data_IF_817313698543
#
_entry.id   IF_817313698543
#
_cell.length_a   1.000
_cell.length_b   1.000
_cell.length_c   1.000
_cell.angle_alpha   90.00
_cell.angle_beta   90.00
_cell.angle_gamma   90.00
#
_symmetry.space_group_name_H-M   'P 1'
#
loop_
_entity.id
_entity.type
_entity.pdbx_description
1 polymer ?
#
# COMPACT_ATOMS: atom_id res chain seq x y z
N UNK A 1 -39.36 -0.78 -19.68
CA UNK A 1 -38.77 -1.19 -18.35
C UNK A 1 -38.72 0.51 -18.11
N UNK A 2 -39.13 1.06 -16.82
CA UNK A 2 -38.23 2.24 -16.27
C UNK A 2 -36.61 2.32 -15.66
N UNK A 3 -36.04 2.94 -16.02
CA UNK A 3 -34.86 2.54 -15.56
C UNK A 3 -34.42 3.67 -14.57
N UNK A 4 -34.61 3.44 -14.05
CA UNK A 4 -34.28 4.12 -12.42
C UNK A 4 -32.68 4.29 -12.12
N UNK A 5 -32.57 5.49 -12.73
CA UNK A 5 -31.30 6.40 -12.18
C UNK A 5 -30.63 6.39 -10.88
N UNK A 6 -30.94 5.94 -9.91
CA UNK A 6 -30.52 5.71 -8.31
C UNK A 6 -29.70 4.12 -8.99
N UNK A 7 -30.52 3.13 -9.82
CA UNK A 7 -29.96 1.90 -10.28
C UNK A 7 -28.75 2.14 -11.29
N UNK A 8 -28.66 3.32 -12.33
CA UNK A 8 -27.68 3.67 -13.13
C UNK A 8 -26.37 4.00 -12.31
N UNK A 9 -26.75 4.89 -11.41
CA UNK A 9 -25.20 5.68 -10.52
C UNK A 9 -25.07 4.64 -9.34
N UNK A 10 -25.50 3.53 -9.09
CA UNK A 10 -24.97 2.30 -8.25
C UNK A 10 -23.88 2.34 -8.42
N UNK A 11 -23.63 2.03 -10.36
CA UNK A 11 -22.70 1.44 -11.17
C UNK A 11 -21.14 2.46 -10.94
N UNK A 12 -21.65 3.75 -10.51
CA UNK A 12 -20.30 4.58 -10.09
C UNK A 12 -19.94 4.34 -8.89
N UNK A 13 -18.37 4.13 -8.99
CA UNK A 13 -17.50 3.91 -7.69
C UNK A 13 -16.51 5.44 -7.46
N UNK A 14 -16.88 5.72 -6.58
CA UNK A 14 -15.71 6.68 -6.05
C UNK A 14 -14.14 5.77 -5.94
N UNK A 15 -13.32 6.71 -6.65
CA UNK A 15 -11.79 6.21 -6.55
C UNK A 15 -11.14 5.89 -5.76
N UNK A 16 -11.76 6.88 -4.44
CA UNK A 16 -11.04 6.77 -3.27
C UNK A 16 -11.39 5.95 -2.34
N UNK A 17 -12.96 5.55 -2.31
CA UNK A 17 -13.46 5.20 -1.08
C UNK A 17 -13.81 3.37 -1.75
N UNK A 18 -13.58 3.26 -3.21
CA UNK A 18 -13.88 2.28 -3.63
C UNK A 18 -15.16 1.75 -3.20
N UNK A 19 -16.35 2.18 -3.42
CA UNK A 19 -17.35 2.18 -3.28
C UNK A 19 -18.95 2.71 -3.51
N UNK A 20 -19.66 2.36 -4.50
CA UNK A 20 -20.39 2.95 -4.56
C UNK A 20 -21.13 4.27 -4.52
N UNK A 21 -21.43 5.57 -5.04
CA UNK A 21 -21.42 6.57 -4.71
C UNK A 21 -23.33 6.75 -4.10
N UNK A 22 -23.60 5.64 -4.50
CA UNK A 22 -25.25 5.80 -3.47
C UNK A 22 -25.15 4.89 -2.30
N UNK A 23 -24.03 4.12 -2.14
CA UNK A 23 -23.86 3.39 -0.70
C UNK A 23 -22.81 4.71 -0.04
N UNK A 24 -22.34 5.17 -0.53
CA UNK A 24 -21.62 6.41 0.16
C UNK A 24 -22.32 7.68 0.85
N UNK A 25 -23.36 7.67 0.38
CA UNK A 25 -24.62 8.92 0.60
C UNK A 25 -24.07 9.92 -0.48
N UNK A 26 -23.57 10.32 -1.30
CA UNK A 26 -23.04 11.22 -2.35
C UNK A 26 -24.11 11.28 -3.46
N UNK A 27 -25.32 10.41 -3.30
CA UNK A 27 -26.54 10.93 -4.13
C UNK A 27 -27.59 12.15 -4.12
N UNK A 28 -27.35 13.01 -4.03
CA UNK A 28 -28.23 14.03 -3.29
C UNK A 28 -30.04 13.68 -4.13
N UNK A 29 -30.91 14.96 -4.60
CA UNK A 29 -31.83 15.21 -5.11
C UNK A 29 -31.43 14.55 -7.17
N UNK A 30 -32.55 13.53 -7.08
CA UNK A 30 -32.15 12.79 -8.46
C UNK A 30 -33.90 13.01 -9.27
N UNK A 31 -34.02 13.40 -10.24
CA UNK A 31 -35.23 13.96 -10.96
C UNK A 31 -35.84 13.24 -11.69
N UNK A 32 -36.26 12.53 -12.53
CA UNK A 32 -36.45 11.81 -13.78
C UNK A 32 -38.19 12.31 -14.16
N UNK A 33 -38.01 12.87 -15.85
CA UNK A 33 -38.71 13.51 -16.26
C UNK A 33 -38.79 12.85 -18.04
N UNK A 34 -39.53 11.81 -18.35
CA UNK A 34 -39.71 11.38 -19.35
C UNK A 34 -37.80 11.10 -19.99
N UNK A 35 -36.89 11.25 -20.70
CA UNK A 35 -35.95 11.55 -21.19
C UNK A 35 -35.05 11.75 -20.70
N UNK A 36 -35.26 13.03 -20.03
CA UNK A 36 -34.38 13.92 -19.25
C UNK A 36 -34.05 13.18 -17.54
N UNK A 37 -33.16 13.20 -17.13
CA UNK A 37 -32.51 13.55 -15.78
C UNK A 37 -31.66 14.60 -15.26
N UNK A 38 -31.91 14.74 -14.01
CA UNK A 38 -31.10 15.78 -13.33
C UNK A 38 -30.83 15.25 -11.91
N UNK A 39 -29.57 14.92 -11.82
CA UNK A 39 -29.15 14.17 -10.27
C UNK A 39 -27.90 15.41 -9.89
N UNK A 40 -28.19 15.49 -8.48
CA UNK A 40 -27.00 16.06 -7.44
C UNK A 40 -26.20 14.82 -6.86
N UNK A 41 -24.79 15.09 -7.05
CA UNK A 41 -23.61 14.35 -6.63
C UNK A 41 -23.16 15.19 -5.72
N UNK A 42 -23.08 14.49 -4.68
CA UNK A 42 -22.33 15.50 -3.44
C UNK A 42 -20.99 15.10 -3.15
N UNK A 43 -19.59 15.51 -3.40
CA UNK A 43 -18.38 15.73 -2.72
C UNK A 43 -18.25 15.73 -0.96
N UNK A 44 -17.21 14.47 -0.68
CA UNK A 44 -16.75 14.33 0.81
C UNK A 44 -16.76 16.32 1.24
N UNK A 45 -15.66 16.72 0.31
CA UNK A 45 -15.36 17.80 0.55
C UNK A 45 -15.21 18.86 -0.81
N UNK A 46 -15.02 20.09 -0.45
CA UNK A 46 -14.43 21.14 -1.35
C UNK A 46 -13.19 21.05 -2.25
N UNK A 47 -13.50 20.93 -3.07
CA UNK A 47 -12.27 20.55 -3.94
C UNK A 47 -11.55 19.59 -4.40
N UNK A 48 -12.17 18.08 -4.00
CA UNK A 48 -12.06 17.02 -4.06
C UNK A 48 -11.06 16.50 -5.51
N UNK A 49 -10.15 15.91 -5.46
CA UNK A 49 -9.25 15.31 -6.67
C UNK A 49 -10.07 14.89 -7.10
N UNK A 50 -11.34 13.71 -7.02
CA UNK A 50 -11.81 12.72 -7.59
C UNK A 50 -12.92 13.29 -8.43
N UNK A 51 -13.59 14.59 -8.23
CA UNK A 51 -14.77 15.27 -8.74
C UNK A 51 -14.57 15.29 -10.35
N UNK A 52 -13.89 15.86 -10.87
CA UNK A 52 -14.23 15.52 -12.46
C UNK A 52 -14.04 14.21 -12.49
N UNK A 53 -13.82 13.18 -11.93
CA UNK A 53 -13.46 11.82 -12.73
C UNK A 53 -15.27 11.09 -12.34
N UNK A 54 -15.58 11.62 -11.10
CA UNK A 54 -17.15 11.04 -10.45
C UNK A 54 -18.06 11.45 -11.33
N UNK A 55 -18.19 13.01 -11.83
CA UNK A 55 -19.04 13.61 -12.56
C UNK A 55 -19.02 13.16 -13.98
N UNK A 56 -17.93 12.81 -14.54
CA UNK A 56 -17.95 12.52 -15.91
C UNK A 56 -18.33 10.70 -15.64
N UNK A 57 -18.36 9.70 -14.67
CA UNK A 57 -18.47 8.36 -14.71
C UNK A 57 -19.93 8.55 -14.11
N UNK A 58 -20.50 9.57 -13.67
CA UNK A 58 -22.20 9.58 -13.21
C UNK A 58 -22.80 10.29 -14.40
N UNK A 59 -22.63 11.26 -15.30
CA UNK A 59 -22.88 11.66 -16.61
C UNK A 59 -22.56 9.73 -17.75
N UNK A 60 -21.67 9.78 -17.70
CA UNK A 60 -21.89 8.03 -18.84
C UNK A 60 -22.40 7.47 -18.19
N UNK A 61 -22.81 6.58 -16.79
CA UNK A 61 -24.06 5.90 -16.33
C UNK A 61 -25.30 6.56 -16.40
N UNK A 62 -25.79 7.65 -16.21
CA UNK A 62 -27.17 8.39 -16.68
C UNK A 62 -27.16 7.79 -18.03
N UNK A 63 -26.50 7.99 -19.07
CA UNK A 63 -26.57 8.19 -20.50
C UNK A 63 -26.42 7.30 -21.27
N UNK A 64 -26.50 5.55 -20.49
CA UNK A 64 -27.43 4.70 -20.77
C UNK A 64 -28.76 4.42 -20.87
N UNK A 65 -29.19 5.42 -20.13
CA UNK A 65 -30.72 5.04 -19.69
C UNK A 65 -31.80 6.39 -20.14
N UNK A 66 -30.67 7.19 -20.64
CA UNK A 66 -31.39 9.06 -20.73
C UNK A 66 -30.88 9.67 -21.80
N UNK A 67 -31.32 10.35 -22.38
CA UNK A 67 -31.14 10.84 -23.64
C UNK A 67 -30.53 12.33 -23.48
N UNK A 68 -31.44 13.15 -22.19
CA UNK A 68 -31.03 14.48 -21.74
C UNK A 68 -30.19 14.55 -20.24
N UNK A 69 -29.01 14.13 -19.59
CA UNK A 69 -28.48 14.37 -18.96
C UNK A 69 -28.15 15.27 -18.02
N UNK A 70 -28.63 16.11 -16.81
CA UNK A 70 -27.87 17.19 -16.23
C UNK A 70 -27.25 16.53 -14.81
N UNK A 71 -26.03 17.10 -15.05
CA UNK A 71 -25.50 16.49 -12.90
C UNK A 71 -25.22 17.70 -12.57
N UNK A 72 -25.04 18.41 -11.57
CA UNK A 72 -24.93 19.54 -10.61
C UNK A 72 -24.17 18.54 -9.64
N UNK A 73 -22.76 19.41 -9.18
CA UNK A 73 -21.84 19.19 -7.96
C UNK A 73 -22.21 20.24 -6.59
N UNK A 74 -22.28 19.27 -5.58
CA UNK A 74 -22.39 20.38 -4.26
C UNK A 74 -21.06 19.40 -3.46
N UNK A 75 -21.33 19.51 -2.28
CA UNK A 75 -20.51 19.06 -1.15
C UNK A 75 -21.28 18.97 0.30
N UNK A 76 -21.20 17.53 0.62
CA UNK A 76 -21.81 17.50 1.90
C UNK A 76 -22.08 18.37 2.83
N UNK A 77 -22.66 18.10 3.66
CA UNK A 77 -23.04 18.95 4.85
C UNK A 77 -22.46 18.23 6.15
N UNK A 78 -22.01 18.81 7.54
CA UNK A 78 -21.46 18.05 8.76
C UNK A 78 -21.98 16.91 9.14
N UNK A 79 -23.12 16.71 9.11
CA UNK A 79 -24.03 15.72 9.65
C UNK A 79 -23.74 14.62 8.46
N UNK A 80 -24.01 14.76 7.34
CA UNK A 80 -23.69 14.19 5.83
C UNK A 80 -22.33 13.28 5.99
N UNK A 81 -21.02 14.08 6.45
CA UNK A 81 -20.02 13.89 6.47
C UNK A 81 -19.43 12.77 7.85
N UNK A 82 -20.61 12.71 8.93
CA UNK A 82 -20.48 12.02 9.89
C UNK A 82 -21.12 11.06 9.75
N UNK A 83 -22.40 11.11 9.02
CA UNK A 83 -23.46 9.56 8.54
C UNK A 83 -22.07 8.86 7.56
N UNK A 84 -21.37 9.64 6.83
CA UNK A 84 -20.50 8.84 5.94
C UNK A 84 -19.39 8.05 6.68
N UNK A 85 -18.58 8.76 7.60
CA UNK A 85 -17.97 8.28 8.89
C UNK A 85 -18.01 7.24 9.19
N UNK A 86 -19.49 7.04 10.02
CA UNK A 86 -19.51 6.35 10.91
C UNK A 86 -20.35 4.73 9.78
N UNK A 87 -20.56 4.71 8.41
CA UNK A 87 -20.68 3.85 7.50
C UNK A 87 -19.05 2.95 7.35
N UNK A 88 -17.92 4.22 7.21
CA UNK A 88 -16.85 3.77 6.90
C UNK A 88 -15.74 2.93 8.09
N UNK A 89 -16.29 3.19 9.04
CA UNK A 89 -15.48 3.40 10.49
C UNK A 89 -16.50 1.62 11.23
N UNK A 90 -17.46 2.13 10.61
CA UNK A 90 -18.87 0.86 11.24
C UNK A 90 -18.69 1.21 13.27
N UNK A 91 -19.24 0.44 14.28
CA UNK A 91 -19.33 0.78 15.15
C UNK A 91 -17.75 0.96 16.11
N UNK A 92 -16.87 0.97 15.36
CA UNK A 92 -15.55 0.78 16.52
C UNK A 92 -15.28 2.07 16.43
N UNK A 93 -14.23 2.25 17.72
CA UNK A 93 -14.50 3.41 18.44
C UNK A 93 -12.92 4.24 17.67
N UNK A 94 -13.08 5.60 18.12
CA UNK A 94 -12.22 6.51 17.22
C UNK A 94 -10.82 6.13 17.28
N UNK A 95 -9.87 5.73 16.42
CA UNK A 95 -8.40 5.29 16.80
C UNK A 95 -8.77 3.98 17.47
N UNK A 96 -8.83 3.00 16.24
CA UNK A 96 -9.15 1.60 16.84
C UNK A 96 -7.84 1.23 15.64
N UNK A 97 -6.61 0.54 15.95
CA UNK A 97 -5.81 0.27 15.17
C UNK A 97 -6.19 -1.16 14.03
N UNK A 98 -6.89 -1.12 13.30
CA UNK A 98 -8.03 -2.40 12.30
C UNK A 98 -6.43 -3.73 12.17
N UNK A 99 -5.15 -3.56 12.20
CA UNK A 99 -4.35 -4.62 12.17
C UNK A 99 -3.87 -5.38 13.33
N UNK A 100 -4.00 -4.80 14.32
CA UNK A 100 -3.17 -5.43 15.44
C UNK A 100 -5.36 -6.01 16.39
N UNK A 101 -6.27 -6.25 15.35
CA UNK A 101 -7.39 -6.92 16.13
C UNK A 101 -7.23 -8.45 14.86
N UNK A 102 -7.15 -9.44 15.95
CA UNK A 102 -6.64 -10.40 15.55
C UNK A 102 -7.86 -11.48 14.67
N UNK A 103 -8.59 -10.39 14.31
CA UNK A 103 -9.54 -10.69 13.71
C UNK A 103 -9.22 -10.65 12.05
N UNK A 104 -8.55 -9.51 12.27
CA UNK A 104 -7.97 -8.90 11.05
C UNK A 104 -7.31 -9.80 10.21
N UNK A 105 -8.05 -10.33 8.63
CA UNK A 105 -7.31 -11.04 7.95
C UNK A 105 -5.63 -10.56 7.23
N UNK A 106 -5.79 -9.52 7.11
CA UNK A 106 -4.55 -8.13 6.28
C UNK A 106 -2.89 -9.10 6.77
N UNK A 107 -2.50 -9.43 5.81
CA UNK A 107 -1.18 -9.50 5.87
C UNK A 107 -0.65 -8.12 6.23
N UNK A 108 0.34 -8.00 6.94
CA UNK A 108 1.02 -7.04 7.36
C UNK A 108 2.28 -7.50 6.83
N UNK A 109 3.25 -6.70 5.93
CA UNK A 109 4.82 -6.89 5.54
C UNK A 109 5.52 -5.63 5.69
N UNK A 110 6.47 -5.69 6.89
CA UNK A 110 7.77 -5.05 6.50
C UNK A 110 8.60 -5.23 5.49
N UNK A 111 8.96 -4.31 5.30
CA UNK A 111 10.13 -4.26 4.26
C UNK A 111 11.18 -3.37 4.65
N UNK A 112 12.57 -4.50 4.94
CA UNK A 112 13.37 -4.00 5.68
C UNK A 112 15.09 -3.66 5.00
N UNK A 113 15.80 -2.71 4.88
CA UNK A 113 17.34 -3.37 4.90
C UNK A 113 18.34 -3.05 5.73
N UNK A 114 19.47 -3.17 5.77
CA UNK A 114 20.56 -2.87 6.77
C UNK A 114 21.09 -1.34 5.95
N UNK A 115 21.45 -1.46 5.00
CA UNK A 115 22.07 0.25 4.62
C UNK A 115 20.95 0.72 3.74
N UNK A 116 21.04 1.86 3.69
CA UNK A 116 20.38 2.68 2.39
C UNK A 116 21.10 3.06 0.71
N UNK A 117 20.02 2.73 -0.15
CA UNK A 117 20.76 2.84 -0.87
C UNK A 117 20.50 1.21 -1.66
N UNK A 118 20.36 0.26 -1.21
CA UNK A 118 19.89 -1.11 -1.63
C UNK A 118 18.62 -1.19 -2.72
N UNK A 119 18.22 -0.13 -2.85
CA UNK A 119 16.97 -0.42 -3.73
C UNK A 119 15.49 -0.98 -3.05
N UNK A 120 15.31 -1.22 -1.53
CA UNK A 120 14.33 -0.93 -1.13
C UNK A 120 13.10 -0.76 -1.09
N UNK A 121 13.16 0.57 -1.65
CA UNK A 121 11.80 1.27 -1.62
C UNK A 121 11.19 1.22 -3.08
N UNK A 122 12.10 1.57 -4.19
CA UNK A 122 11.83 0.57 -5.52
C UNK A 122 11.67 -0.14 -5.60
N UNK A 123 11.55 -1.52 -4.67
CA UNK A 123 11.59 -2.91 -4.83
C UNK A 123 10.17 -2.74 -4.14
N UNK A 124 9.42 -2.27 -3.05
CA UNK A 124 8.60 -1.97 -2.29
C UNK A 124 7.31 -1.93 -3.45
N UNK A 125 7.58 -0.75 -3.67
CA UNK A 125 6.70 0.27 -4.80
C UNK A 125 5.94 -0.97 -6.06
N UNK A 126 7.21 -1.65 -6.74
CA UNK A 126 6.91 -2.76 -7.59
C UNK A 126 6.23 -4.09 -7.22
N UNK A 127 7.34 -4.39 -5.36
CA UNK A 127 5.85 -5.75 -5.21
C UNK A 127 4.52 -5.59 -4.85
N UNK A 128 4.60 -3.73 -4.18
CA UNK A 128 2.93 -3.50 -3.85
C UNK A 128 2.05 -3.64 -5.69
N UNK A 129 2.72 -3.57 -6.50
CA UNK A 129 2.15 -3.30 -7.71
C UNK A 129 1.89 -4.16 -8.21
N UNK A 130 2.80 -5.08 -8.16
CA UNK A 130 2.76 -6.65 -8.57
C UNK A 130 1.79 -7.49 -7.94
N UNK A 131 1.36 -7.21 -6.32
CA UNK A 131 0.51 -7.85 -5.79
C UNK A 131 -1.07 -7.30 -6.14
N UNK A 132 -1.01 -6.41 -6.29
CA UNK A 132 -2.23 -5.84 -6.92
C UNK A 132 -2.61 -6.05 -8.42
N UNK A 133 -1.34 -6.18 -9.30
CA UNK A 133 -1.93 -7.04 -10.68
C UNK A 133 -2.54 -8.73 -10.48
N UNK A 134 -1.79 -8.82 -9.20
CA UNK A 134 -2.45 -10.23 -9.25
C UNK A 134 -3.74 -10.14 -8.21
N UNK A 135 -4.89 -9.17 -7.97
CA UNK A 135 -5.67 -9.22 -7.67
C UNK A 135 -6.27 -8.85 -6.00
N UNK A 136 -5.13 -8.68 -5.26
CA UNK A 136 -5.01 -8.50 -4.04
C UNK A 136 -4.96 -6.71 -3.95
N UNK A 137 -6.29 -6.72 -2.97
CA UNK A 137 -6.25 -5.00 -2.37
C UNK A 137 -4.93 -5.17 -1.60
N UNK A 138 -4.47 -3.94 -1.82
CA UNK A 138 -2.81 -3.64 -1.09
C UNK A 138 -2.61 -2.05 -0.85
N UNK A 139 -2.38 -2.07 0.46
CA UNK A 139 -1.98 -1.03 0.85
C UNK A 139 -0.35 -0.72 0.98
N UNK A 140 0.34 0.41 0.92
CA UNK A 140 1.36 0.54 1.38
C UNK A 140 1.84 1.41 1.96
N UNK A 141 2.70 1.58 2.88
CA UNK A 141 3.10 2.98 4.20
C UNK A 141 4.78 3.07 3.65
N UNK A 142 4.82 4.35 3.41
CA UNK A 142 6.13 4.75 3.17
C UNK A 142 6.23 5.39 4.82
N UNK A 143 7.54 4.40 5.23
CA UNK A 143 7.54 5.18 6.67
C UNK A 143 9.48 5.56 7.27
N UNK A 144 10.11 5.78 5.82
CA UNK A 144 10.79 6.19 5.95
C UNK A 144 11.37 7.62 6.01
N UNK A 145 11.54 8.55 7.21
CA UNK A 145 11.12 9.61 6.97
C UNK A 145 12.29 10.85 6.38
N UNK A 146 13.74 10.08 6.32
CA UNK A 146 14.27 10.76 5.93
C UNK A 146 14.90 10.63 4.41
N UNK A 147 14.26 9.49 4.37
CA UNK A 147 14.48 9.24 2.21
C UNK A 147 13.35 8.66 1.97
N UNK A 148 12.30 9.21 2.48
CA UNK A 148 10.42 9.05 1.58
C UNK A 148 10.92 9.33 -0.16
N UNK A 149 10.32 8.34 -0.30
CA UNK A 149 10.42 7.90 -2.03
C UNK A 149 9.17 7.23 -2.98
N UNK A 150 8.38 6.67 -2.12
CA UNK A 150 7.16 5.96 -2.44
C UNK A 150 6.35 6.49 -3.71
N UNK A 151 6.09 7.90 -3.12
CA UNK A 151 4.93 8.79 -3.91
C UNK A 151 5.69 9.07 -5.27
N UNK A 152 6.75 9.31 -4.99
CA UNK A 152 7.59 9.74 -6.54
C UNK A 152 7.93 8.37 -7.24
N UNK A 153 8.51 7.20 -6.91
CA UNK A 153 7.87 6.17 -7.18
C UNK A 153 6.96 5.64 -7.87
N UNK A 154 5.88 6.02 -7.53
CA UNK A 154 4.36 5.84 -7.91
C UNK A 154 4.00 6.75 -8.66
N UNK A 155 4.34 7.95 -9.10
CA UNK A 155 3.87 9.04 -9.43
C UNK A 155 2.81 10.15 -8.68
N UNK A 156 2.99 9.65 -7.58
CA UNK A 156 2.18 10.58 -6.77
C UNK A 156 2.58 12.05 -6.56
N UNK A 157 1.60 12.51 -6.98
CA UNK A 157 2.05 14.27 -6.57
C UNK A 157 1.04 14.86 -5.49
N UNK A 158 -0.20 14.03 -5.15
CA UNK A 158 -0.86 14.93 -3.99
C UNK A 158 -0.92 13.70 -2.68
N UNK A 159 -1.54 14.74 -1.82
CA UNK A 159 -1.49 14.14 -0.30
C UNK A 159 -2.55 13.34 -0.06
N UNK A 160 -3.17 13.14 1.36
CA UNK A 160 -4.60 12.16 1.73
C UNK A 160 -5.35 13.52 1.41
N UNK A 161 -6.23 12.88 0.84
CA UNK A 161 -7.78 13.78 0.98
C UNK A 161 -7.99 13.93 2.56
N UNK A 162 -8.45 14.76 3.19
CA UNK A 162 -8.48 14.73 4.83
C UNK A 162 -10.50 14.96 4.61
N UNK A 163 -11.09 14.16 5.50
CA UNK A 163 -12.61 14.41 5.49
C UNK A 163 -12.72 14.42 7.12
N UNK A 164 -12.43 15.33 7.95
CA UNK A 164 -12.19 15.53 9.07
C UNK A 164 -11.28 15.06 9.85
N UNK A 165 -11.32 13.99 10.95
CA UNK A 165 -10.34 13.15 10.92
C UNK A 165 -9.07 12.21 10.29
N UNK A 166 -10.83 11.63 9.76
CA UNK A 166 -10.04 10.57 8.17
C UNK A 166 -9.33 11.16 7.27
N UNK A 167 -8.74 10.42 6.81
CA UNK A 167 -7.62 10.59 5.96
C UNK A 167 -7.95 9.67 4.44
N UNK A 168 -7.85 9.68 3.31
CA UNK A 168 -8.65 8.81 2.56
C UNK A 168 -7.06 8.99 1.36
N UNK A 169 -6.36 7.83 1.33
CA UNK A 169 -5.26 7.82 0.74
C UNK A 169 -4.95 7.54 -0.54
N UNK A 170 -4.54 8.91 -1.45
CA UNK A 170 -4.16 8.78 -2.68
C UNK A 170 -4.12 7.00 -3.45
N UNK A 171 -4.70 6.97 -4.18
CA UNK A 171 -4.52 5.56 -5.21
C UNK A 171 -3.70 5.63 -6.51
N UNK A 172 -2.58 5.01 -6.72
CA UNK A 172 -1.94 4.80 -7.58
C UNK A 172 -1.88 3.25 -7.96
N UNK A 173 -1.71 2.56 -8.90
CA UNK A 173 -1.64 1.60 -9.63
C UNK A 173 -2.82 0.36 -8.54
N UNK A 174 -3.75 0.81 -8.08
CA UNK A 174 -4.75 0.01 -7.44
C UNK A 174 -4.20 -0.12 -6.19
N UNK A 175 -2.94 0.74 -5.82
CA UNK A 175 -2.09 0.50 -4.61
C UNK A 175 -2.68 1.61 -3.84
N UNK A 176 -3.27 1.81 -2.25
CA UNK A 176 -3.92 2.61 -1.69
C UNK A 176 -2.28 2.97 -0.58
N UNK A 177 -1.99 4.61 -0.71
CA UNK A 177 -0.62 4.62 0.23
C UNK A 177 -0.73 5.57 0.49
N UNK A 178 -0.07 5.73 1.58
CA UNK A 178 0.42 6.69 2.60
C UNK A 178 1.93 6.96 2.95
N UNK A 179 2.44 8.12 2.53
CA UNK A 179 3.81 8.40 2.88
C UNK A 179 3.73 9.58 4.06
N UNK A 180 5.28 9.46 5.03
CA UNK A 180 4.95 10.37 5.85
C UNK A 180 5.85 11.77 5.00
N UNK A 181 6.20 11.19 4.17
CA UNK A 181 6.72 12.48 2.87
C UNK A 181 5.16 13.84 2.46
N UNK A 182 4.32 13.09 3.04
CA UNK A 182 2.69 13.60 2.12
C UNK A 182 2.62 15.45 3.74
N UNK A 183 3.29 14.96 4.58
CA UNK A 183 2.95 15.77 5.60
C UNK A 183 4.06 16.71 5.63
N UNK A 184 5.14 16.56 5.42
CA UNK A 184 6.28 17.69 5.22
C UNK A 184 5.91 18.61 4.02
N UNK A 185 6.10 19.44 4.47
CA UNK A 185 6.09 21.14 3.80
C UNK A 185 7.42 21.25 3.11
N UNK A 186 7.38 20.99 1.55
CA UNK A 186 8.51 21.26 0.70
C UNK A 186 9.94 22.11 1.81
N UNK A 187 11.00 21.36 1.30
CA UNK A 187 11.94 21.69 1.86
C UNK A 187 12.19 22.50 3.28
N UNK A 188 11.19 21.90 4.17
CA UNK A 188 11.79 22.27 5.51
C UNK A 188 12.53 21.30 6.13
N UNK A 189 13.51 21.35 6.82
CA UNK A 189 13.86 19.94 7.99
C UNK A 189 13.19 20.26 8.61
N UNK A 190 11.85 19.21 8.78
CA UNK A 190 11.53 18.46 10.52
C UNK A 190 12.05 17.68 11.07
N UNK A 191 12.61 18.51 11.93
CA UNK A 191 13.37 17.47 13.24
C UNK A 191 12.43 16.29 14.10
N UNK A 192 11.88 14.75 13.33
CA UNK A 192 11.36 13.92 13.64
C UNK A 192 11.92 13.93 14.94
N UNK A 193 11.33 13.70 15.96
CA UNK A 193 11.77 12.38 17.54
C UNK A 193 11.19 11.45 17.34
N UNK A 194 11.91 10.85 18.42
CA UNK A 194 11.04 9.48 18.28
C UNK A 194 9.15 9.07 18.56
N UNK A 195 9.32 10.08 19.46
CA UNK A 195 7.40 10.08 19.98
C UNK A 195 6.69 10.56 19.09
N UNK A 196 7.06 11.51 18.05
CA UNK A 196 6.21 12.20 17.10
C UNK A 196 6.13 11.47 15.72
N UNK A 197 6.90 10.41 15.26
CA UNK A 197 7.04 9.27 14.40
C UNK A 197 6.02 8.53 15.05
N UNK A 198 6.44 7.91 16.38
CA UNK A 198 5.51 7.00 16.85
C UNK A 198 4.15 7.31 16.56
N UNK A 199 3.47 8.31 16.85
CA UNK A 199 2.33 9.45 16.68
C UNK A 199 1.77 9.07 15.56
N UNK A 200 2.80 9.48 14.63
CA UNK A 200 2.76 9.29 12.94
C UNK A 200 2.11 7.85 12.36
N UNK A 201 2.96 7.30 12.92
CA UNK A 201 2.54 5.60 12.31
C UNK A 201 1.05 5.10 13.13
N UNK A 202 1.29 5.18 14.14
CA UNK A 202 -0.50 5.42 14.75
C UNK A 202 -1.43 5.68 14.05
N UNK A 203 -1.41 7.45 13.85
CA UNK A 203 -2.21 7.95 12.46
C UNK A 203 -2.33 7.32 11.85
N UNK A 204 -1.50 6.42 10.34
CA UNK A 204 -1.60 5.74 9.79
C UNK A 204 -2.00 4.95 9.96
N UNK A 205 -2.18 3.97 10.69
CA UNK A 205 -2.87 2.94 11.27
C UNK A 205 -4.25 2.74 11.42
N UNK A 206 -4.45 4.03 11.85
CA UNK A 206 -5.76 4.31 12.84
C UNK A 206 -7.13 5.41 12.14
N UNK A 207 -6.08 6.37 11.19
CA UNK A 207 -6.72 7.62 11.22
C UNK A 207 -6.66 7.45 9.37
N UNK A 208 -6.38 6.86 8.53
CA UNK A 208 -5.95 6.41 7.36
C UNK A 208 -7.28 5.25 6.91
N UNK A 209 -8.43 5.76 6.14
CA UNK A 209 -9.27 4.84 5.61
C UNK A 209 -8.71 4.05 4.53
N UNK A 210 -7.74 2.85 4.93
CA UNK A 210 -7.87 1.80 4.56
C UNK A 210 -8.69 0.44 3.77
N UNK A 211 -9.64 0.68 4.09
CA UNK A 211 -11.12 -0.53 3.79
C UNK A 211 -10.50 -2.04 3.94
N UNK A 212 -10.92 -2.58 3.10
CA UNK A 212 -10.90 -4.55 3.44
C UNK A 212 -9.32 -4.67 2.74
N UNK A 213 -8.52 -4.70 3.05
CA UNK A 213 -7.24 -5.22 2.98
C UNK A 213 -6.25 -6.28 2.88
N UNK A 214 -6.16 -7.49 1.88
CA UNK A 214 -5.36 -8.35 1.76
C UNK A 214 -3.95 -8.14 2.15
N UNK A 215 -3.41 -7.17 1.93
CA UNK A 215 -1.95 -6.96 1.82
C UNK A 215 -1.43 -5.48 2.35
N UNK A 216 -0.58 -5.30 3.68
CA UNK A 216 -0.10 -3.88 4.52
C UNK A 216 1.34 -3.76 4.13
N UNK A 217 1.89 -3.30 3.10
CA UNK A 217 3.52 -3.17 2.86
C UNK A 217 3.85 -1.76 3.78
N UNK A 218 4.77 -2.05 4.05
CA UNK A 218 5.50 -0.85 4.98
C UNK A 218 7.09 -1.11 4.51
N UNK A 219 7.55 -0.10 4.08
CA UNK A 219 8.50 0.32 3.60
C UNK A 219 9.51 1.14 5.07
N UNK A 220 10.20 0.66 5.00
CA UNK A 220 11.08 0.90 6.62
C UNK A 220 12.00 2.12 6.21
N UNK A 221 12.89 2.47 7.69
CA UNK A 221 13.73 3.04 6.87
C UNK A 221 14.98 2.10 7.11
N UNK A 222 16.24 2.29 6.56
CA UNK A 222 17.44 1.99 6.35
C UNK A 222 17.75 1.37 7.93
N UNK A 223 18.18 0.11 8.43
CA UNK A 223 19.11 -0.12 9.86
C UNK A 223 17.78 -0.80 11.09
N UNK A 224 18.22 -0.42 11.67
CA UNK A 224 18.00 -0.65 13.09
C UNK A 224 17.26 0.10 14.08
N UNK A 225 16.92 1.11 13.34
CA UNK A 225 16.02 2.66 14.63
C UNK A 225 15.11 2.07 14.99
N UNK A 226 14.72 3.02 15.97
CA UNK A 226 13.72 3.19 16.67
C UNK A 226 12.36 2.84 16.41
N UNK A 227 12.29 3.24 14.55
CA UNK A 227 10.59 3.19 13.44
C UNK A 227 10.45 1.75 13.56
N UNK A 228 11.53 0.73 13.57
CA UNK A 228 11.16 -0.74 13.51
C UNK A 228 10.60 -1.31 14.51
N UNK A 229 11.27 -1.12 15.75
CA UNK A 229 10.51 -1.51 16.74
C UNK A 229 9.87 -1.17 17.24
N UNK A 230 9.16 0.28 17.12
CA UNK A 230 7.65 0.87 17.32
C UNK A 230 6.57 0.22 16.25
N UNK A 231 6.68 0.41 15.32
CA UNK A 231 6.18 -0.62 14.44
C UNK A 231 6.09 -1.38 14.87
N UNK A 232 6.62 -2.78 14.89
CA UNK A 232 6.90 -3.81 15.98
C UNK A 232 6.07 -4.14 16.75
N UNK A 233 5.66 -2.93 17.90
CA UNK A 233 4.64 -3.20 18.61
C UNK A 233 3.67 -2.86 18.11
N UNK A 234 2.84 -1.75 17.46
CA UNK A 234 2.35 -1.37 17.20
C UNK A 234 1.31 -2.47 16.00
N UNK A 235 2.08 -3.90 15.38
CA UNK A 235 1.78 -4.70 14.58
C UNK A 235 2.64 -5.84 14.74
N UNK A 236 2.21 -6.39 15.89
CA UNK A 236 3.22 -7.97 16.70
C UNK A 236 3.11 -9.07 15.75
N UNK A 237 1.99 -8.85 14.80
CA UNK A 237 1.77 -9.94 13.89
C UNK A 237 2.28 -9.81 12.52
N UNK A 238 3.12 -9.15 12.46
CA UNK A 238 3.56 -8.50 11.19
C UNK A 238 4.68 -9.33 10.56
N UNK A 239 4.72 -9.84 9.52
CA UNK A 239 6.44 -10.21 8.75
C UNK A 239 6.78 -9.80 8.55
N UNK A 240 8.07 -10.02 7.88
CA UNK A 240 9.31 -9.18 7.66
C UNK A 240 10.08 -9.78 6.00
N UNK A 241 10.37 -8.91 5.49
CA UNK A 241 11.60 -9.54 4.29
C UNK A 241 12.99 -8.60 4.49
N UNK A 242 13.80 -9.05 4.37
CA UNK A 242 15.17 -8.14 4.33
C UNK A 242 15.62 -7.93 2.70
N UNK A 243 16.19 -6.67 2.69
CA UNK A 243 16.59 -6.44 1.32
C UNK A 243 17.96 -5.82 1.68
N UNK A 244 18.43 -6.90 0.87
CA UNK A 244 20.78 -6.74 0.60
C UNK A 244 21.10 -6.57 -0.71
N UNK A 245 22.29 -6.69 -0.50
CA UNK A 245 22.73 -6.40 -1.99
C UNK A 245 24.09 -7.80 -1.48
N UNK A 246 25.06 -8.35 -3.46
CA UNK A 246 25.51 -9.21 -2.93
C UNK A 246 26.88 -8.46 -1.88
N UNK A 247 27.18 -7.81 -1.81
CA UNK A 247 28.50 -7.04 -0.75
C UNK A 247 28.06 -7.50 0.40
N UNK A 248 29.24 -8.38 0.98
CA UNK A 248 29.18 -9.19 2.37
C UNK A 248 29.14 -8.01 3.34
N UNK A 249 29.62 -6.51 3.53
CA UNK A 249 29.62 -5.37 4.19
C UNK A 249 27.83 -5.11 4.03
N UNK A 250 27.11 -5.13 3.15
CA UNK A 250 25.82 -5.18 3.38
C UNK A 250 25.14 -6.24 3.99
N UNK A 251 25.21 -7.06 3.68
CA UNK A 251 24.86 -8.47 4.56
C UNK A 251 24.56 -8.76 5.52
N UNK A 252 26.22 -8.38 6.25
CA UNK A 252 26.20 -7.93 7.82
C UNK A 252 25.46 -7.11 8.00
N UNK A 253 25.16 -6.09 7.94
CA UNK A 253 24.07 -4.92 8.33
C UNK A 253 22.77 -5.53 8.02
N UNK A 254 22.40 -6.09 6.90
CA UNK A 254 21.19 -6.54 6.83
C UNK A 254 20.85 -7.76 7.56
N UNK A 255 21.65 -8.33 8.14
CA UNK A 255 21.76 -9.56 9.20
C UNK A 255 20.82 -8.89 10.63
N UNK A 256 21.60 -8.08 10.81
CA UNK A 256 21.07 -7.11 11.80
C UNK A 256 19.77 -6.59 12.23
N UNK A 257 19.09 -5.99 10.67
CA UNK A 257 17.72 -5.65 10.32
C UNK A 257 16.64 -6.55 10.34
N UNK A 258 16.75 -7.89 10.30
CA UNK A 258 16.10 -8.84 10.11
C UNK A 258 16.36 -9.34 11.71
N UNK A 259 17.61 -9.60 12.65
CA UNK A 259 17.06 -10.19 13.59
C UNK A 259 16.85 -9.06 14.62
N UNK A 260 16.20 -7.51 14.55
CA UNK A 260 15.51 -6.78 15.42
C UNK A 260 13.72 -7.33 14.96
N UNK A 261 13.47 -7.59 13.73
CA UNK A 261 12.28 -8.01 13.38
C UNK A 261 11.86 -9.40 14.16
N UNK A 262 13.21 -10.23 14.45
CA UNK A 262 12.91 -11.53 15.19
C UNK A 262 12.55 -11.07 16.61
N UNK A 263 13.53 -9.89 16.96
CA UNK A 263 13.40 -9.56 18.35
C UNK A 263 12.09 -9.22 18.51
N UNK A 264 11.37 -8.47 17.91
CA UNK A 264 10.13 -7.91 18.17
C UNK A 264 8.88 -8.74 17.63
N UNK A 265 9.15 -10.10 17.67
CA UNK A 265 8.02 -11.16 17.45
C UNK A 265 7.76 -11.51 15.84
N UNK A 266 8.77 -10.96 14.59
CA UNK A 266 7.80 -10.91 13.68
C UNK A 266 8.94 -11.96 12.75
N UNK A 267 7.87 -12.84 12.24
CA UNK A 267 8.62 -13.80 11.50
C UNK A 267 9.17 -13.33 10.55
N UNK A 268 10.28 -13.42 10.03
CA UNK A 268 11.33 -13.53 8.64
C UNK A 268 10.81 -14.05 7.56
N UNK A 269 9.68 -13.90 6.64
CA UNK A 269 9.30 -14.50 5.23
C UNK A 269 10.75 -14.85 4.25
N UNK A 270 11.78 -14.03 4.28
CA UNK A 270 12.93 -14.52 3.19
C UNK A 270 13.35 -12.93 3.33
N UNK A 271 14.62 -13.24 2.38
CA UNK A 271 15.40 -12.22 2.01
C UNK A 271 15.59 -11.84 0.51
N UNK A 272 15.61 -10.82 -0.17
CA UNK A 272 15.56 -10.40 -1.46
C UNK A 272 16.94 -9.57 -1.95
N UNK A 273 17.95 -10.28 -2.70
CA UNK A 273 18.85 -9.73 -3.35
C UNK A 273 19.07 -9.14 -4.04
N UNK A 274 18.73 -7.61 -4.13
CA UNK A 274 18.79 -6.61 -4.93
C UNK A 274 20.12 -6.30 -5.96
N UNK A 275 20.75 -5.93 -7.42
CA UNK A 275 22.00 -5.62 -7.78
C UNK A 275 22.55 -6.72 -7.58
N UNK A 276 22.00 -7.99 -7.65
CA UNK A 276 22.24 -9.26 -7.95
C UNK A 276 23.46 -9.56 -8.96
N UNK A 277 23.44 -8.55 -10.28
CA UNK A 277 24.08 -9.64 -11.61
C UNK A 277 23.83 -8.54 -12.68
N UNK A 278 24.57 -8.45 -13.70
CA UNK A 278 24.19 -7.41 -14.83
C UNK A 278 24.52 -8.59 -15.70
N UNK A 279 22.89 -8.89 -16.54
CA UNK A 279 22.77 -9.65 -17.53
C UNK A 279 23.74 -8.76 -18.75
N UNK A 280 24.44 -10.08 -19.49
CA UNK A 280 25.19 -9.86 -20.44
C UNK A 280 24.98 -10.98 -21.46
N UNK A 281 25.48 -10.59 -22.92
CA UNK A 281 25.58 -11.03 -23.80
C UNK A 281 26.27 -12.92 -23.33
N UNK A 282 27.21 -12.39 -23.01
CA UNK A 282 28.03 -13.74 -22.45
C UNK A 282 27.68 -14.04 -20.99
N UNK A 283 26.59 -14.10 -20.54
CA UNK A 283 26.55 -14.46 -19.19
C UNK A 283 26.19 -13.34 -18.20
N UNK A 284 26.23 -13.61 -17.17
CA UNK A 284 25.57 -13.07 -15.80
C UNK A 284 27.06 -12.53 -15.15
N UNK A 285 27.40 -11.28 -15.06
CA UNK A 285 28.36 -10.53 -14.76
C UNK A 285 28.04 -9.88 -13.07
N UNK A 286 28.79 -10.64 -11.60
CA UNK A 286 28.47 -10.67 -10.78
C UNK A 286 29.26 -8.81 -10.39
N UNK A 287 29.09 -7.90 -10.56
CA UNK A 287 29.85 -6.74 -10.63
C UNK A 287 30.35 -6.06 -8.71
N UNK A 288 28.71 -6.62 -7.97
CA UNK A 288 29.09 -6.30 -6.34
C UNK A 288 29.35 -7.50 -6.23
N UNK A 289 29.96 -8.84 -6.34
CA UNK A 289 30.27 -9.39 -5.94
C UNK A 289 28.34 -11.04 -5.65
N UNK A 290 28.80 -11.98 -5.31
CA UNK A 290 27.52 -12.66 -5.17
C UNK A 290 28.04 -13.31 -4.14
N UNK A 291 26.48 -14.26 -3.72
CA UNK A 291 26.13 -14.60 -2.36
C UNK A 291 25.64 -14.06 -0.89
N UNK A 292 25.70 -12.94 -1.10
CA UNK A 292 25.84 -11.79 -0.01
C UNK A 292 23.92 -12.45 0.67
N UNK A 293 22.69 -12.74 -0.37
CA UNK A 293 21.27 -12.34 0.13
C UNK A 293 21.03 -14.43 1.05
N UNK A 294 22.14 -15.35 0.29
CA UNK A 294 22.11 -16.30 0.93
C UNK A 294 22.65 -16.51 2.45
N UNK A 295 23.71 -15.78 2.38
CA UNK A 295 24.27 -15.93 3.85
C UNK A 295 23.30 -14.99 4.71
N UNK A 296 23.19 -13.88 4.51
CA UNK A 296 21.43 -13.66 5.33
C UNK A 296 20.41 -14.32 5.42
N UNK A 297 20.59 -15.09 4.51
CA UNK A 297 18.50 -16.06 4.85
C UNK A 297 19.80 -17.39 5.55
N UNK A 298 20.70 -17.25 5.29
CA UNK A 298 21.37 -18.58 5.89
C UNK A 298 21.49 -18.06 7.94
N UNK A 299 22.07 -17.05 7.69
CA UNK A 299 22.08 -16.76 9.31
C UNK A 299 20.47 -16.42 10.04
N UNK A 300 19.78 -15.43 9.09
CA UNK A 300 18.35 -15.28 9.99
C UNK A 300 17.78 -16.85 9.92
N UNK A 301 17.96 -17.77 9.33
CA UNK A 301 17.46 -19.75 9.61
C UNK A 301 18.31 -19.67 11.36
N UNK A 302 19.19 -19.71 11.29
CA UNK A 302 20.19 -20.12 12.38
C UNK A 302 19.46 -19.19 13.47
N UNK A 303 19.18 -18.03 13.71
CA UNK A 303 19.05 -17.06 14.40
C UNK A 303 17.10 -17.29 15.11
N UNK A 304 16.43 -17.48 14.03
CA UNK A 304 15.15 -17.72 13.94
C UNK A 304 14.71 -19.44 14.15
N UNK A 305 15.61 -20.27 14.08
CA UNK A 305 14.88 -21.53 14.19
C UNK A 305 14.60 -21.96 13.72
N UNK A 306 13.83 -21.10 12.47
CA UNK A 306 12.84 -21.66 11.25
C UNK A 306 13.47 -21.21 9.87
N UNK A 307 13.31 -22.08 8.72
CA UNK A 307 14.21 -21.67 7.04
C UNK A 307 13.60 -20.25 6.68
N UNK A 308 14.60 -19.31 6.67
CA UNK A 308 14.40 -17.79 5.84
C UNK A 308 15.42 -18.56 4.37
N UNK A 309 14.20 -18.27 3.57
CA UNK A 309 15.09 -18.53 1.83
C UNK A 309 15.00 -17.22 1.05
N UNK A 310 15.90 -17.53 0.20
CA UNK A 310 16.11 -16.31 -0.96
C UNK A 310 15.16 -16.58 -1.47
N UNK A 311 14.33 -15.32 -1.38
CA UNK A 311 12.69 -15.37 -2.20
C UNK A 311 13.39 -15.11 -3.54
N UNK A 312 14.93 -14.16 -3.99
CA UNK A 312 14.80 -13.73 -5.63
C UNK A 312 16.53 -12.85 -5.45
N UNK A 313 16.64 -12.96 -6.65
CA UNK A 313 18.15 -11.85 -6.95
C UNK A 313 17.65 -11.21 -8.38
N UNK A 314 17.56 -9.93 -8.06
CA UNK A 314 17.08 -9.14 -8.71
C UNK A 314 18.54 -8.47 -9.76
N UNK A 315 18.48 -8.64 -10.83
CA UNK A 315 19.18 -7.86 -11.67
C UNK A 315 19.85 -6.54 -11.60
N UNK A 316 20.72 -6.28 -12.05
CA UNK A 316 20.99 -4.69 -12.39
C UNK A 316 20.30 -4.16 -13.39
N UNK A 317 19.24 -3.64 -13.67
CA UNK A 317 18.15 -2.71 -14.50
C UNK A 317 18.29 -1.18 -14.81
N UNK A 318 18.67 -0.94 -15.63
CA UNK A 318 18.90 0.65 -16.22
C UNK A 318 17.04 0.62 -16.55
N UNK A 319 16.59 -0.15 -16.98
CA UNK A 319 14.97 0.02 -16.94
C UNK A 319 14.09 0.01 -15.88
N UNK A 320 14.42 -0.72 -14.83
CA UNK A 320 14.00 -0.12 -13.33
C UNK A 320 14.62 0.93 -12.82
N UNK A 321 15.69 1.29 -13.18
CA UNK A 321 16.12 2.99 -12.74
C UNK A 321 15.38 3.92 -13.39
N UNK A 322 15.08 3.56 -14.88
CA UNK A 322 14.74 4.95 -15.06
C UNK A 322 12.78 4.94 -15.32
N UNK A 323 12.16 3.76 -15.43
CA UNK A 323 10.84 3.60 -14.91
C UNK A 323 10.72 4.42 -13.53
N UNK A 324 11.37 3.84 -12.35
CA UNK A 324 11.39 4.61 -11.04
C UNK A 324 11.61 5.90 -11.00
N UNK A 325 12.54 6.47 -11.90
CA UNK A 325 12.87 7.90 -12.17
C UNK A 325 11.80 8.70 -12.16
N UNK A 326 10.86 8.21 -13.33
CA UNK A 326 9.40 8.23 -14.04
C UNK A 326 8.65 8.33 -13.26
N UNK A 327 8.38 7.88 -12.09
CA UNK A 327 7.19 7.58 -10.98
C UNK A 327 5.97 6.57 -11.88
N UNK A 328 6.99 5.54 -12.85
CA UNK A 328 6.22 4.27 -13.09
C UNK A 328 6.71 2.97 -13.08
N UNK A 329 6.21 2.29 -12.01
CA UNK A 329 6.73 0.96 -11.77
C UNK A 329 6.94 -0.09 -12.76
N UNK A 330 8.20 -0.17 -13.05
CA UNK A 330 8.74 -1.34 -14.19
C UNK A 330 7.58 -2.97 -14.26
N UNK A 331 7.00 -2.91 -13.27
CA UNK A 331 6.29 -4.48 -13.05
C UNK A 331 4.90 -4.10 -13.94
N UNK A 332 4.53 -2.58 -14.37
CA UNK A 332 3.39 -2.22 -15.00
C UNK A 332 3.88 -1.83 -16.13
N UNK A 333 4.67 -1.25 -16.49
CA UNK A 333 5.37 -0.43 -17.78
C UNK A 333 6.15 -1.60 -18.56
N UNK A 334 7.04 -1.91 -18.00
CA UNK A 334 7.67 -2.72 -18.69
C UNK A 334 7.62 -4.29 -17.90
N UNK A 335 6.59 -4.99 -18.32
CA UNK A 335 6.56 -6.38 -17.70
C UNK A 335 7.36 -7.64 -18.03
N UNK A 336 8.24 -7.45 -19.22
CA UNK A 336 9.08 -8.25 -19.45
C UNK A 336 10.41 -8.14 -18.93
N UNK A 337 10.50 -6.76 -18.68
CA UNK A 337 12.02 -6.81 -18.04
C UNK A 337 12.37 -7.68 -17.50
N UNK A 338 13.51 -8.23 -17.16
CA UNK A 338 13.96 -9.33 -16.21
C UNK A 338 13.83 -9.06 -14.24
N UNK A 339 14.38 -7.77 -14.40
CA UNK A 339 13.82 -7.36 -12.93
C UNK A 339 12.21 -7.66 -12.24
N UNK A 340 11.45 -7.38 -13.44
CA UNK A 340 9.83 -7.02 -13.16
C UNK A 340 9.59 -8.60 -13.49
N UNK A 341 10.07 -9.48 -13.89
CA UNK A 341 9.94 -10.99 -13.98
C UNK A 341 10.21 -11.76 -12.73
N UNK A 342 11.38 -11.50 -11.88
CA UNK A 342 11.87 -11.58 -11.02
C UNK A 342 10.54 -11.09 -9.53
N UNK A 343 10.39 -9.59 -9.64
CA UNK A 343 9.63 -9.12 -8.85
C UNK A 343 8.11 -10.17 -8.41
N UNK A 344 7.47 -10.35 -9.81
CA UNK A 344 6.42 -11.02 -10.11
C UNK A 344 6.67 -12.86 -9.73
N UNK A 345 7.46 -12.96 -9.59
CA UNK A 345 7.69 -14.10 -9.02
C UNK A 345 7.94 -14.12 -7.70
N UNK A 346 8.67 -13.04 -7.18
CA UNK A 346 8.27 -13.14 -5.33
C UNK A 346 6.58 -12.57 -5.01
N UNK A 347 6.38 -11.87 -5.81
CA UNK A 347 5.09 -11.27 -5.55
C UNK A 347 3.86 -12.93 -5.32
N UNK A 348 3.75 -13.73 -6.55
CA UNK A 348 3.63 -14.91 -6.32
C UNK A 348 3.93 -16.02 -5.25
N UNK A 349 5.16 -15.90 -4.97
CA UNK A 349 5.58 -16.16 -3.69
C UNK A 349 5.16 -16.16 -2.61
N UNK A 350 4.90 -14.85 -2.36
CA UNK A 350 4.29 -14.39 -0.79
C UNK A 350 2.79 -14.91 -1.06
N UNK A 351 2.05 -14.60 -2.10
CA UNK A 351 0.45 -14.87 -2.27
C UNK A 351 0.73 -16.29 -2.03
N UNK A 352 0.90 -17.15 -2.73
CA UNK A 352 1.31 -18.85 -2.40
C UNK A 352 1.37 -19.23 -0.57
N UNK A 353 2.10 -18.21 0.28
CA UNK A 353 2.28 -18.88 1.58
C UNK A 353 0.68 -18.69 2.13
N UNK A 354 0.49 -20.25 3.10
CA UNK A 354 -0.69 -19.85 3.86
C UNK A 354 -0.91 -18.97 4.60
N UNK A 355 -1.75 -18.60 4.68
CA UNK A 355 -2.42 -17.22 6.05
C UNK A 355 -2.13 -18.57 7.01
N UNK A 356 -1.48 -18.01 8.01
CA UNK A 356 -1.59 -18.64 9.36
C UNK A 356 -2.67 -18.52 10.06
N UNK A 357 -3.26 -19.67 10.55
CA UNK A 357 -4.55 -19.75 11.59
C UNK A 357 -3.92 -19.62 12.90
N UNK A 358 -3.02 -19.09 13.58
CA UNK A 358 -2.52 -18.79 14.82
C UNK A 358 -3.12 -17.94 15.14
N UNK A 359 -4.29 -18.23 16.57
CA UNK A 359 -4.74 -17.44 17.19
C UNK A 359 -6.37 -16.77 16.56
N UNK A 360 -6.56 -17.83 15.66
CA UNK A 360 -8.01 -17.71 15.47
C UNK A 360 -8.67 -19.07 15.93
N UNK A 361 -10.10 -18.97 16.42
CA UNK A 361 -10.84 -19.48 17.27
C UNK A 361 -11.03 -20.31 15.79
N UNK A 362 -11.26 -21.38 15.73
CA UNK A 362 -12.61 -22.44 14.82
C UNK A 362 -13.71 -22.10 15.43
N UNK A 363 -14.54 -21.68 14.45
CA UNK A 363 -15.96 -21.58 15.07
C UNK A 363 -16.49 -23.23 14.95
N UNK A 364 -15.70 -24.07 15.23
CA UNK A 364 -16.18 -25.40 15.61
C UNK A 364 -16.41 -25.97 16.92
N UNK A 365 -17.97 -25.92 17.49
CA UNK A 365 -18.62 -26.20 18.71
C UNK A 365 -18.33 -27.36 18.71
N UNK A 366 -17.08 -28.55 19.23
CA UNK A 366 -17.98 -29.80 19.50
C UNK A 366 -19.00 -30.49 20.04
N UNK A 367 -19.74 -30.63 19.47
CA UNK A 367 -21.43 -31.14 19.87
C UNK A 367 -20.79 -32.90 20.57
#
# INVERSE_FOLDING_TARGET
>A
MTTNALQLLSQVIDPELRLPITELGMVGAVVEQGEKVTAEIKLTIVGCPAAQRIERDAIAALQKGFSEVEVSMSTMSSDERDELKRKLRGDKPVRHNPFADPANLTRVIFIGSGKGGVGKSTLTANLAVALSQLGYRVGLIDADIFGYSIPGLLGISTGPTKVDELMLPPIAYEVSVISIGMFVEDNKPVAWRGPMLHRAIEQFLTDVYWGDLDYLLVDLPPGTGDVAISLGQLLPNASSIVVTTPQATAATVAERSGAIGLQTGQKVLGVIENLSYLDTPTGKNYIFGEGGGNAVARRLSELSGQEVKLLGQLPISETLRAEADGGRPVVHSIPDDPASKVIVEIAKSIASTPRGLVGKSLPFSVS
#
